data_IF_456808247606
#
_entry.id   IF_456808247606
#
_cell.length_a   1.000
_cell.length_b   1.000
_cell.length_c   1.000
_cell.angle_alpha   90.00
_cell.angle_beta   90.00
_cell.angle_gamma   90.00
#
_symmetry.space_group_name_H-M   'P 1'
#
loop_
_entity.id
_entity.type
_entity.pdbx_description
1 polymer ?
#
# COMPACT_ATOMS: atom_id res chain seq x y z
N UNK A 1 -7.82 55.08 22.67
CA UNK A 1 -8.94 54.85 22.15
C UNK A 1 -9.19 53.53 21.40
N UNK A 2 -9.02 53.48 19.97
CA UNK A 2 -9.30 52.27 19.61
C UNK A 2 -7.84 51.13 19.58
N UNK A 3 -6.68 51.73 19.88
CA UNK A 3 -5.62 50.92 20.61
C UNK A 3 -5.84 50.02 21.78
N UNK A 4 -6.12 51.16 22.85
CA UNK A 4 -6.41 50.21 23.60
C UNK A 4 -8.04 49.72 24.48
N UNK A 5 -8.80 49.63 23.41
CA UNK A 5 -9.89 48.92 23.16
C UNK A 5 -10.03 47.19 22.69
N UNK A 6 -9.21 47.27 21.86
CA UNK A 6 -9.21 46.31 20.81
C UNK A 6 -7.49 45.33 20.97
N UNK A 7 -6.77 46.31 21.38
CA UNK A 7 -5.50 45.21 21.70
C UNK A 7 -4.57 45.25 20.18
N UNK A 8 -5.24 46.28 19.31
CA UNK A 8 -4.54 46.06 17.64
C UNK A 8 -3.63 47.22 17.36
N UNK A 9 -2.05 47.57 17.45
CA UNK A 9 -1.38 48.68 17.27
C UNK A 9 -1.85 49.74 16.12
N UNK A 10 -1.28 50.88 16.74
CA UNK A 10 -1.79 51.80 15.38
C UNK A 10 -1.36 51.85 14.79
N UNK A 11 0.17 51.13 14.19
CA UNK A 11 0.84 50.75 13.27
C UNK A 11 -0.23 50.16 11.99
N UNK A 12 -1.07 49.00 12.63
CA UNK A 12 -2.41 48.13 11.96
C UNK A 12 -3.01 49.09 11.35
N UNK A 13 -3.62 49.90 12.69
CA UNK A 13 -4.78 50.48 12.05
C UNK A 13 -4.31 51.43 10.85
N UNK A 14 -3.61 52.69 11.19
CA UNK A 14 -3.36 53.28 9.80
C UNK A 14 -2.60 52.82 8.87
N UNK A 15 -2.31 51.62 8.45
CA UNK A 15 -1.58 50.84 7.02
C UNK A 15 -3.34 50.31 6.83
N UNK A 16 -4.17 50.04 7.49
CA UNK A 16 -5.25 49.70 7.04
C UNK A 16 -6.47 50.92 6.37
N UNK A 17 -5.99 51.92 7.22
CA UNK A 17 -7.06 53.22 6.46
C UNK A 17 -6.25 54.02 5.50
N UNK A 18 -4.99 53.71 5.37
CA UNK A 18 -4.39 54.37 4.59
C UNK A 18 -4.30 53.27 3.11
N UNK A 19 -5.02 52.23 3.15
CA UNK A 19 -4.97 50.84 1.91
C UNK A 19 -3.52 50.06 1.54
N UNK A 20 -2.89 50.47 2.80
CA UNK A 20 -1.03 49.67 1.90
C UNK A 20 -1.05 48.71 3.01
N UNK A 21 -2.37 47.99 3.63
CA UNK A 21 -2.40 46.43 3.81
C UNK A 21 -3.58 46.44 2.77
N UNK A 22 -3.25 45.14 1.98
CA UNK A 22 -3.85 44.63 1.23
C UNK A 22 -4.50 43.07 1.62
N UNK A 23 -4.18 42.56 2.46
CA UNK A 23 -4.20 41.23 3.50
C UNK A 23 -6.08 41.32 3.99
N UNK A 24 -6.58 40.75 3.40
CA UNK A 24 -8.76 40.27 4.30
C UNK A 24 -8.01 40.60 6.04
N UNK A 25 -9.62 41.34 6.28
CA UNK A 25 -9.44 41.03 7.79
C UNK A 25 -9.60 39.85 8.18
N UNK A 26 -10.05 38.79 7.36
CA UNK A 26 -10.47 37.74 8.17
C UNK A 26 -9.13 36.27 7.72
N UNK A 27 -8.14 36.57 6.85
CA UNK A 27 -7.15 36.19 6.38
C UNK A 27 -6.47 35.72 7.82
N UNK A 28 -6.95 34.59 8.10
CA UNK A 28 -6.14 33.73 9.00
C UNK A 28 -5.20 33.09 8.89
N UNK A 29 -4.79 32.92 7.95
CA UNK A 29 -3.72 32.46 6.98
C UNK A 29 -2.68 33.07 6.26
N UNK A 30 -0.88 33.00 6.98
CA UNK A 30 0.18 33.35 6.58
C UNK A 30 0.72 32.98 5.39
N UNK A 31 0.63 32.95 4.27
CA UNK A 31 1.43 32.65 3.03
C UNK A 31 0.65 32.58 1.46
N UNK A 32 1.22 32.01 0.58
CA UNK A 32 0.60 32.11 -0.77
C UNK A 32 -0.72 30.93 -0.69
N UNK A 33 -1.46 31.28 -1.66
CA UNK A 33 -3.05 30.57 -1.64
C UNK A 33 -2.24 28.92 -2.29
N UNK A 34 -2.79 27.71 -2.19
CA UNK A 34 -2.37 27.13 -2.37
C UNK A 34 -2.54 26.88 -4.26
N UNK A 35 -1.45 26.12 -4.98
CA UNK A 35 -1.96 25.77 -6.37
C UNK A 35 -2.66 25.81 -7.21
N UNK A 36 -3.71 24.90 -6.49
CA UNK A 36 -5.25 24.44 -6.58
C UNK A 36 -6.03 24.79 -5.97
N UNK A 37 -7.09 24.99 -6.11
CA UNK A 37 -8.78 25.49 -5.37
C UNK A 37 -8.92 24.10 -4.56
N UNK A 38 -9.52 24.64 -2.80
CA UNK A 38 -10.17 23.18 -2.41
C UNK A 38 -11.05 22.49 -3.06
N UNK A 39 -11.78 22.87 -3.87
CA UNK A 39 -12.76 21.74 -4.45
C UNK A 39 -11.88 20.70 -5.67
N UNK A 40 -10.91 21.28 -6.10
CA UNK A 40 -10.00 20.67 -6.84
C UNK A 40 -9.56 19.18 -5.99
N UNK A 41 -8.62 19.74 -4.74
CA UNK A 41 -7.96 18.67 -3.76
C UNK A 41 -8.89 17.80 -3.08
N UNK A 42 -10.02 18.61 -3.07
CA UNK A 42 -11.22 17.16 -2.75
C UNK A 42 -11.62 16.24 -3.90
N UNK A 43 -11.70 17.05 -4.98
CA UNK A 43 -11.77 15.93 -6.24
C UNK A 43 -11.13 14.76 -6.08
N UNK A 44 -9.82 15.13 -6.11
CA UNK A 44 -8.24 14.37 -5.88
C UNK A 44 -8.62 13.01 -4.96
N UNK A 45 -8.97 13.81 -3.80
CA UNK A 45 -8.66 13.02 -2.97
C UNK A 45 -9.52 12.19 -2.95
N UNK A 46 -11.27 12.24 -3.36
CA UNK A 46 -11.97 11.27 -3.47
C UNK A 46 -11.79 10.50 -4.48
N UNK A 47 -10.86 10.99 -5.55
CA UNK A 47 -10.55 9.95 -7.00
C UNK A 47 -9.34 9.08 -6.37
N UNK A 48 -8.63 9.27 -5.57
CA UNK A 48 -7.44 8.36 -5.15
C UNK A 48 -7.75 7.58 -4.16
N UNK A 49 -9.32 7.61 -2.98
CA UNK A 49 -9.80 7.12 -2.31
C UNK A 49 -10.68 5.86 -3.03
N UNK A 50 -11.30 6.08 -4.00
CA UNK A 50 -12.20 5.03 -4.85
C UNK A 50 -11.14 4.26 -5.86
N UNK A 51 -9.80 4.53 -6.28
CA UNK A 51 -8.99 3.42 -6.83
C UNK A 51 -8.51 2.60 -6.08
N UNK A 52 -8.30 3.31 -4.61
CA UNK A 52 -7.70 2.42 -3.66
C UNK A 52 -8.50 1.61 -2.84
N UNK A 53 -9.83 1.82 -3.04
CA UNK A 53 -11.20 0.83 -2.89
C UNK A 53 -11.03 -0.18 -4.04
N UNK A 54 -10.83 -0.08 -5.09
CA UNK A 54 -10.82 -1.25 -6.33
C UNK A 54 -9.31 -1.89 -6.45
N UNK A 55 -8.50 -1.59 -5.64
CA UNK A 55 -7.18 -2.40 -5.43
C UNK A 55 -6.59 -1.55 -6.58
N UNK A 56 -6.50 -0.07 -7.46
CA UNK A 56 -5.60 0.56 -8.03
C UNK A 56 -5.06 1.85 -7.04
N UNK A 57 -4.14 1.15 -5.96
CA UNK A 57 -3.76 2.73 -5.17
C UNK A 57 -2.33 3.42 -6.04
N UNK A 58 -2.66 4.63 -5.81
CA UNK A 58 -1.60 5.56 -6.53
C UNK A 58 -0.16 5.58 -5.73
N UNK A 59 0.63 5.36 -6.31
CA UNK A 59 1.89 5.97 -5.61
C UNK A 59 2.23 7.48 -5.59
N UNK A 60 3.17 8.06 -4.99
CA UNK A 60 3.44 9.39 -5.25
C UNK A 60 3.73 10.04 -7.01
N UNK A 61 4.36 9.21 -7.31
CA UNK A 61 4.88 9.46 -8.77
C UNK A 61 3.32 9.90 -10.09
N UNK A 62 2.66 8.72 -10.01
CA UNK A 62 1.45 8.39 -10.08
C UNK A 62 0.61 9.62 -9.85
N UNK A 63 0.67 10.21 -8.67
CA UNK A 63 -0.23 10.92 -8.18
C UNK A 63 -0.05 12.32 -8.66
N UNK A 64 1.57 12.69 -8.85
CA UNK A 64 1.92 13.88 -9.46
C UNK A 64 1.90 13.86 -11.07
N UNK A 65 1.54 12.36 -11.76
CA UNK A 65 1.44 12.16 -13.02
C UNK A 65 -0.36 12.90 -13.11
N UNK A 66 -1.07 12.08 -12.20
CA UNK A 66 -2.51 12.08 -12.57
C UNK A 66 -2.69 13.28 -12.59
N UNK A 67 -2.51 14.23 -11.52
CA UNK A 67 -2.58 16.41 -11.04
C UNK A 67 -1.77 16.51 -12.09
N UNK A 68 -0.73 16.34 -12.81
CA UNK A 68 -0.32 17.20 -14.33
C UNK A 68 -1.22 17.00 -15.64
N UNK A 69 -1.83 15.85 -15.69
CA UNK A 69 -3.01 15.22 -16.76
C UNK A 69 -4.20 16.14 -16.41
N UNK A 70 -4.82 16.22 -15.11
CA UNK A 70 -5.43 17.10 -14.80
C UNK A 70 -5.50 18.70 -14.77
N UNK A 71 -4.20 19.19 -14.72
CA UNK A 71 -4.14 21.04 -14.65
C UNK A 71 -3.64 21.04 -16.29
N UNK A 72 -3.24 20.04 -17.49
CA UNK A 72 -3.29 20.29 -18.32
C UNK A 72 -4.70 19.77 -19.31
N UNK A 73 -5.29 19.27 -18.66
CA UNK A 73 -6.59 19.15 -19.51
C UNK A 73 -7.37 20.19 -19.12
N UNK A 74 -7.20 21.02 -17.73
CA UNK A 74 -8.39 22.07 -17.66
C UNK A 74 -7.79 23.24 -17.93
N UNK A 75 -6.54 23.45 -18.58
CA UNK A 75 -5.31 24.82 -19.02
C UNK A 75 -5.43 25.11 -17.70
N UNK A 76 -5.23 24.99 -16.54
CA UNK A 76 -5.62 25.82 -15.46
C UNK A 76 -3.75 26.08 -15.63
N UNK A 77 -3.43 27.52 -15.09
CA UNK A 77 -2.66 28.51 -14.95
C UNK A 77 -1.85 27.86 -13.37
N UNK A 78 -0.84 27.33 -13.32
CA UNK A 78 -0.13 26.96 -12.08
C UNK A 78 1.53 27.53 -11.73
N UNK A 79 1.73 27.42 -10.79
CA UNK A 79 2.89 28.21 -10.64
C UNK A 79 3.92 26.71 -10.76
N UNK A 80 3.17 25.59 -10.98
CA UNK A 80 3.70 24.10 -11.69
C UNK A 80 4.84 23.85 -12.26
N UNK A 81 6.04 23.49 -12.06
CA UNK A 81 7.20 23.53 -13.57
C UNK A 81 6.80 22.26 -14.46
N UNK A 82 6.33 23.06 -15.91
CA UNK A 82 5.77 21.59 -16.71
C UNK A 82 4.37 21.08 -16.37
N UNK A 83 3.65 21.79 -15.57
CA UNK A 83 2.43 21.63 -15.18
C UNK A 83 2.08 20.68 -14.32
N UNK A 84 3.51 19.81 -13.54
CA UNK A 84 3.87 18.63 -12.67
C UNK A 84 4.01 19.15 -11.39
N UNK A 85 2.90 18.88 -10.49
CA UNK A 85 3.68 19.20 -8.94
C UNK A 85 4.44 19.00 -8.64
N UNK A 86 5.47 19.45 -7.78
CA UNK A 86 7.11 19.13 -7.16
C UNK A 86 6.24 18.33 -5.51
N UNK A 87 7.11 17.83 -5.38
CA UNK A 87 7.69 17.04 -3.72
C UNK A 87 6.67 17.45 -2.49
N UNK A 88 6.80 19.03 -2.67
CA UNK A 88 6.42 20.09 -0.97
C UNK A 88 4.88 20.11 -1.50
N UNK A 89 4.20 20.33 -3.08
CA UNK A 89 3.06 20.11 -3.08
C UNK A 89 2.49 18.82 -2.60
N UNK A 90 2.82 17.90 -2.60
CA UNK A 90 2.88 16.39 -2.31
C UNK A 90 2.46 16.62 -0.70
N UNK A 91 3.73 16.88 -0.39
CA UNK A 91 3.53 16.76 1.40
C UNK A 91 2.54 17.60 1.78
N UNK A 92 2.24 18.65 1.31
CA UNK A 92 1.17 19.84 1.74
C UNK A 92 0.08 19.79 1.40
N UNK A 93 -0.36 18.78 0.35
CA UNK A 93 -1.61 18.24 0.12
C UNK A 93 -2.00 17.11 1.04
N UNK A 94 -1.09 16.27 1.71
CA UNK A 94 -1.16 15.04 2.59
C UNK A 94 -1.28 15.43 3.76
N UNK A 95 -0.61 16.67 4.06
CA UNK A 95 -1.03 17.59 5.54
C UNK A 95 -2.63 18.00 5.18
N UNK A 96 -3.00 18.61 4.45
CA UNK A 96 -4.67 19.01 4.20
C UNK A 96 -5.43 18.32 4.64
N UNK A 97 -5.29 16.88 3.66
CA UNK A 97 -6.16 16.08 3.40
C UNK A 97 -5.65 14.80 4.54
N UNK A 98 -5.85 14.65 6.10
CA UNK A 98 -5.81 14.28 6.69
C UNK A 98 -6.08 12.62 6.50
N UNK A 99 -7.24 12.16 5.71
CA UNK A 99 -7.89 11.06 5.63
C UNK A 99 -6.96 10.21 4.81
N UNK A 100 -5.78 11.12 4.28
CA UNK A 100 -4.60 9.76 3.42
C UNK A 100 -3.78 9.24 4.26
N UNK A 101 -3.28 7.92 4.07
CA UNK A 101 -2.33 7.72 4.72
C UNK A 101 -1.03 6.96 3.35
N UNK A 102 0.19 6.81 3.69
CA UNK A 102 1.10 6.59 2.57
C UNK A 102 1.10 4.93 3.64
N UNK A 103 0.93 3.70 2.90
CA UNK A 103 0.79 2.89 3.29
C UNK A 103 1.27 1.66 2.34
N UNK A 104 2.30 0.71 2.56
CA UNK A 104 2.36 -0.24 2.03
C UNK A 104 1.44 -1.58 1.48
N UNK A 105 0.75 -1.81 0.09
CA UNK A 105 -0.17 -2.48 0.18
C UNK A 105 0.29 -3.39 0.00
N UNK A 106 -0.87 -4.51 0.49
CA UNK A 106 -0.87 -5.78 0.25
C UNK A 106 -1.55 -5.97 -0.53
N UNK A 107 -0.28 -7.50 -0.92
CA UNK A 107 -1.04 -8.28 -2.23
C UNK A 107 -2.25 -8.88 -1.96
N UNK A 108 -3.79 -8.59 -2.81
CA UNK A 108 -4.90 -8.82 -2.78
C UNK A 108 -4.98 -9.81 -3.84
N UNK A 109 -4.95 -11.30 -3.70
CA UNK A 109 -6.11 -12.88 -4.38
C UNK A 109 -7.10 -12.13 -4.60
N UNK A 110 -7.86 -11.92 -5.24
CA UNK A 110 -9.53 -12.06 -5.35
C UNK A 110 -10.33 -12.95 -4.57
N UNK A 111 -9.64 -14.29 -5.13
CA UNK A 111 -9.71 -15.63 -4.67
C UNK A 111 -9.64 -16.17 -2.81
N UNK A 112 -8.53 -15.46 -2.19
CA UNK A 112 -8.61 -15.26 -1.12
C UNK A 112 -9.73 -14.73 0.13
N UNK A 113 -10.59 -13.79 -0.92
CA UNK A 113 -11.61 -12.80 0.03
C UNK A 113 -12.90 -14.15 -0.21
N UNK A 114 -13.06 -14.62 -1.62
CA UNK A 114 -13.94 -15.76 -1.44
C UNK A 114 -13.92 -17.45 -0.97
N UNK A 115 -12.90 -17.32 -1.35
CA UNK A 115 -12.11 -18.59 -0.13
C UNK A 115 -12.52 -18.80 1.65
N UNK A 116 -12.99 -17.14 2.39
CA UNK A 116 -13.22 -17.20 3.37
C UNK A 116 -14.78 -16.99 3.84
N UNK A 117 -15.32 -16.99 3.29
CA UNK A 117 -17.04 -17.11 3.08
C UNK A 117 -17.21 -18.21 4.08
N UNK A 118 -18.20 -17.91 5.23
CA UNK A 118 -18.32 -19.41 6.24
C UNK A 118 -18.96 -20.55 5.64
N UNK A 119 -19.47 -20.64 4.85
CA UNK A 119 -19.90 -21.75 3.98
C UNK A 119 -18.54 -22.77 3.30
N UNK A 120 -17.95 -22.42 3.05
CA UNK A 120 -16.56 -22.84 2.00
C UNK A 120 -15.53 -23.10 3.45
N UNK A 121 -15.60 -22.32 4.21
CA UNK A 121 -14.55 -22.73 5.35
C UNK A 121 -15.40 -23.74 6.08
N UNK A 122 -16.56 -23.98 6.19
CA UNK A 122 -16.96 -24.74 7.31
C UNK A 122 -17.17 -26.63 6.03
N UNK A 123 -17.73 -26.29 4.98
CA UNK A 123 -17.26 -27.57 4.25
C UNK A 123 -15.93 -28.07 4.08
N UNK A 124 -14.83 -26.97 3.75
CA UNK A 124 -13.86 -27.67 3.99
C UNK A 124 -13.32 -28.29 5.60
N UNK A 125 -13.74 -27.95 6.43
CA UNK A 125 -13.22 -28.51 7.63
C UNK A 125 -13.69 -29.92 7.84
N UNK A 126 -15.65 -30.35 7.89
CA UNK A 126 -16.01 -31.41 7.96
C UNK A 126 -15.64 -32.55 6.66
N UNK A 127 -15.36 -31.98 4.98
CA UNK A 127 -14.32 -32.74 4.45
C UNK A 127 -13.45 -33.08 5.13
N UNK A 128 -12.22 -32.60 5.74
CA UNK A 128 -11.34 -33.07 6.73
C UNK A 128 -11.33 -33.45 7.61
N UNK A 129 -12.48 -33.43 8.69
CA UNK A 129 -12.44 -33.98 9.71
C UNK A 129 -13.10 -35.62 9.15
N UNK A 130 -14.11 -36.05 7.99
CA UNK A 130 -14.29 -37.08 7.83
C UNK A 130 -13.47 -38.03 6.87
N UNK A 131 -12.37 -37.13 6.45
CA UNK A 131 -10.96 -37.63 5.62
C UNK A 131 -10.06 -38.47 6.53
N UNK A 132 -10.20 -37.12 7.83
CA UNK A 132 -9.18 -37.97 9.38
C UNK A 132 -9.77 -39.21 9.86
N UNK A 133 -10.80 -39.15 10.18
CA UNK A 133 -11.77 -40.16 10.46
C UNK A 133 -11.61 -41.71 10.05
N UNK A 134 -11.73 -41.34 8.52
CA UNK A 134 -11.77 -42.46 7.36
C UNK A 134 -10.29 -43.43 7.07
N UNK A 135 -9.33 -42.41 7.43
CA UNK A 135 -8.46 -42.81 6.89
C UNK A 135 -7.16 -43.16 8.74
N UNK A 136 -7.91 -43.39 9.71
CA UNK A 136 -7.36 -43.16 10.96
C UNK A 136 -6.24 -42.32 11.65
N UNK A 137 -6.84 -41.28 11.15
CA UNK A 137 -4.94 -40.45 11.62
C UNK A 137 -5.87 -38.90 12.66
N UNK A 138 -6.88 -39.50 13.29
CA UNK A 138 -6.95 -38.38 14.21
C UNK A 138 -6.33 -38.74 15.55
N UNK A 139 -5.78 -39.57 16.24
CA UNK A 139 -5.19 -39.83 17.15
C UNK A 139 -3.64 -39.19 16.90
N UNK A 140 -3.07 -38.72 18.39
CA UNK A 140 -2.04 -37.80 18.18
C UNK A 140 -0.47 -38.70 17.92
N UNK A 141 -0.42 -40.24 17.76
CA UNK A 141 0.63 -40.76 17.55
C UNK A 141 0.78 -40.88 16.14
N UNK A 142 -0.63 -40.35 15.59
CA UNK A 142 -0.42 -40.21 14.16
C UNK A 142 -0.04 -38.99 13.39
N UNK A 143 0.22 -37.94 14.10
CA UNK A 143 0.44 -36.84 13.89
C UNK A 143 1.43 -36.84 12.99
N UNK A 144 2.51 -37.51 13.10
CA UNK A 144 3.37 -38.07 12.04
C UNK A 144 3.56 -38.20 10.69
N UNK A 145 2.42 -38.85 10.10
CA UNK A 145 1.72 -38.56 9.11
C UNK A 145 0.89 -37.20 8.60
N UNK A 146 0.83 -36.78 9.05
CA UNK A 146 -0.10 -35.49 8.76
C UNK A 146 0.92 -33.81 8.36
N UNK A 147 0.99 -33.31 7.12
CA UNK A 147 2.05 -32.62 6.78
C UNK A 147 1.60 -31.38 5.81
N UNK A 148 2.04 -30.01 6.91
CA UNK A 148 1.34 -28.99 6.07
C UNK A 148 2.60 -28.16 5.06
N UNK A 149 2.05 -28.34 3.62
CA UNK A 149 3.14 -27.75 3.15
C UNK A 149 2.96 -26.53 2.15
N UNK A 150 3.50 -25.24 2.40
CA UNK A 150 3.05 -23.89 1.61
C UNK A 150 4.32 -23.78 0.93
N UNK A 151 4.21 -22.87 0.04
CA UNK A 151 4.96 -22.22 -1.30
C UNK A 151 5.26 -20.58 -0.98
N UNK A 152 6.24 -20.40 0.08
CA UNK A 152 6.66 -18.86 0.34
C UNK A 152 7.59 -18.44 -0.97
N UNK A 153 6.69 -16.97 -1.90
CA UNK A 153 7.38 -16.63 -2.95
C UNK A 153 8.42 -15.51 -2.41
N UNK A 154 9.77 -15.71 -2.52
CA UNK A 154 10.40 -14.46 -2.25
C UNK A 154 10.88 -13.71 -3.67
N UNK A 155 10.39 -12.61 -3.74
CA UNK A 155 10.54 -11.96 -4.59
C UNK A 155 12.02 -11.35 -5.18
N UNK A 156 12.52 -11.68 -6.08
CA UNK A 156 14.14 -10.75 -6.57
C UNK A 156 14.12 -9.36 -6.62
N UNK A 157 13.40 -9.24 -6.92
CA UNK A 157 12.48 -7.19 -6.44
C UNK A 157 11.49 -7.27 -5.59
N UNK A 158 12.23 -6.34 -4.40
CA UNK A 158 11.27 -6.03 -3.50
C UNK A 158 11.24 -4.23 -4.04
N UNK A 159 10.13 -4.75 -4.84
CA UNK A 159 9.11 -3.13 -5.57
C UNK A 159 8.28 -2.98 -4.34
N UNK A 160 9.15 -1.94 -3.19
CA UNK A 160 8.71 -1.54 -1.78
C UNK A 160 7.64 -0.23 -1.84
N UNK A 161 7.15 -0.31 -2.97
CA UNK A 161 5.78 0.76 -3.66
C UNK A 161 4.83 1.39 -2.42
N UNK A 162 5.04 2.50 -1.92
CA UNK A 162 4.30 2.78 -0.72
C UNK A 162 3.18 3.54 -1.72
N UNK A 163 1.98 3.24 -1.60
CA UNK A 163 0.78 3.83 -1.83
C UNK A 163 0.05 4.18 -0.77
N UNK A 164 -0.80 5.48 -1.55
CA UNK A 164 -2.05 6.39 -0.67
C UNK A 164 -2.91 5.56 -0.81
N UNK A 165 -3.93 5.83 0.35
CA UNK A 165 -5.07 4.89 0.50
C UNK A 165 -5.83 5.48 1.78
N UNK A 166 -6.54 4.78 2.47
CA UNK A 166 -7.46 5.55 3.06
C UNK A 166 -7.16 5.47 4.90
N UNK A 167 -6.33 6.65 5.56
CA UNK A 167 -6.63 6.00 6.85
C UNK A 167 -6.91 5.24 7.76
N UNK A 168 -6.45 4.09 8.63
CA UNK A 168 -7.04 2.87 9.32
C UNK A 168 -7.52 2.56 8.76
N UNK A 169 -7.75 1.75 7.49
CA UNK A 169 -7.82 0.64 6.62
C UNK A 169 -6.49 0.09 5.91
N UNK A 170 -6.84 -1.35 5.49
CA UNK A 170 -5.42 -2.06 5.35
C UNK A 170 -5.61 -1.47 3.36
N UNK A 171 -4.25 -1.58 2.59
CA UNK A 171 -4.48 -0.75 1.17
C UNK A 171 -4.18 -2.36 0.60
N UNK A 172 -4.89 -2.77 -0.63
CA UNK A 172 -4.82 -3.74 -1.45
C UNK A 172 -4.10 -3.16 -2.89
N UNK A 173 -3.07 -3.98 -3.56
CA UNK A 173 -2.48 -3.59 -4.85
C UNK A 173 -2.69 -4.97 -5.84
N UNK A 174 -4.18 -4.94 -6.16
CA UNK A 174 -3.85 -5.68 -7.42
C UNK A 174 -2.92 -5.96 -8.37
N UNK A 175 -2.07 -7.12 -8.31
CA UNK A 175 -0.59 -7.37 -9.10
C UNK A 175 -1.14 -7.64 -10.74
N UNK A 176 -1.32 -7.67 -11.89
CA UNK A 176 -1.39 -8.09 -13.07
C UNK A 176 0.14 -8.12 -13.52
N UNK A 177 0.82 -9.16 -13.57
CA UNK A 177 2.38 -9.37 -14.00
C UNK A 177 2.59 -10.65 -13.34
N UNK A 178 3.06 -11.12 -15.09
CA UNK A 178 4.18 -12.41 -15.04
C UNK A 178 5.50 -12.63 -15.17
N UNK A 179 5.58 -11.25 -14.54
CA UNK A 179 7.54 -10.40 -14.88
C UNK A 179 8.23 -10.36 -13.97
N UNK A 180 7.47 -10.94 -12.71
CA UNK A 180 8.79 -11.28 -11.61
C UNK A 180 9.52 -12.46 -11.25
N UNK A 181 10.65 -12.34 -11.50
CA UNK A 181 11.76 -13.28 -10.86
C UNK A 181 11.75 -13.69 -9.49
N UNK A 182 11.30 -14.87 -9.30
CA UNK A 182 10.73 -15.15 -7.45
C UNK A 182 11.45 -16.48 -7.68
N UNK A 183 12.05 -16.21 -6.44
CA UNK A 183 12.56 -17.71 -6.06
C UNK A 183 11.62 -18.27 -4.88
N UNK A 184 11.15 -19.58 -5.18
CA UNK A 184 9.77 -19.61 -4.50
C UNK A 184 10.51 -21.45 -3.78
N UNK A 185 10.29 -21.10 -2.13
CA UNK A 185 10.51 -21.69 -1.32
C UNK A 185 9.62 -22.98 -0.62
N UNK A 186 9.58 -24.04 -0.65
CA UNK A 186 8.57 -25.01 -0.44
C UNK A 186 8.90 -25.67 0.92
N UNK A 187 8.62 -25.26 2.05
CA UNK A 187 8.48 -25.61 3.32
C UNK A 187 7.37 -26.69 3.81
N UNK A 188 7.89 -27.47 4.46
CA UNK A 188 6.77 -28.76 5.03
C UNK A 188 7.13 -29.03 6.15
N UNK A 189 6.17 -29.04 6.89
CA UNK A 189 6.08 -29.10 8.15
C UNK A 189 5.07 -30.16 8.87
N UNK A 190 5.56 -31.61 9.76
CA UNK A 190 4.53 -32.58 10.27
C UNK A 190 4.02 -32.07 10.97
N UNK A 191 3.05 -32.19 11.60
CA UNK A 191 2.06 -31.77 13.08
C UNK A 191 2.57 -32.53 14.20
N UNK A 192 3.59 -33.24 14.00
CA UNK A 192 4.41 -33.77 14.94
C UNK A 192 5.54 -32.63 15.54
N UNK A 193 5.62 -32.15 15.16
CA UNK A 193 6.56 -30.32 14.78
C UNK A 193 8.07 -31.01 13.63
N UNK A 194 7.97 -32.22 12.76
CA UNK A 194 9.12 -33.06 12.31
C UNK A 194 9.21 -31.79 10.98
N UNK A 195 10.64 -31.33 10.89
CA UNK A 195 10.54 -30.47 9.33
C UNK A 195 10.82 -31.10 8.38
N UNK A 196 11.27 -31.26 7.31
CA UNK A 196 11.42 -31.81 6.67
C UNK A 196 12.29 -30.88 5.80
N UNK A 197 13.35 -31.11 4.69
CA UNK A 197 14.28 -30.39 4.26
C UNK A 197 13.46 -29.48 3.27
N UNK A 198 13.67 -27.98 2.88
CA UNK A 198 12.97 -27.37 2.16
C UNK A 198 13.40 -27.76 0.53
N UNK A 199 12.26 -27.50 -0.11
CA UNK A 199 12.79 -27.18 -1.45
C UNK A 199 12.64 -26.05 -2.03
N UNK A 200 14.03 -25.53 -2.63
CA UNK A 200 14.16 -24.35 -3.37
C UNK A 200 13.56 -24.28 -4.71
N UNK A 201 12.72 -23.82 -5.36
CA UNK A 201 12.64 -23.39 -6.52
C UNK A 201 13.10 -22.26 -7.34
N UNK A 202 14.09 -22.24 -8.65
CA UNK A 202 14.67 -21.29 -9.06
C UNK A 202 13.63 -21.18 -10.14
N UNK A 203 13.82 -19.80 -10.79
CA UNK A 203 13.31 -19.79 -12.22
C UNK A 203 14.93 -20.02 -12.88
N UNK A 204 14.19 -20.97 -14.05
CA UNK A 204 15.48 -21.42 -15.12
C UNK A 204 15.44 -22.60 -15.73
N UNK A 205 16.16 -23.02 -16.90
CA UNK A 205 16.50 -24.31 -16.83
C UNK A 205 17.28 -25.69 -16.47
N UNK A 206 18.03 -24.72 -15.58
CA UNK A 206 19.24 -25.84 -14.78
C UNK A 206 19.37 -24.52 -13.87
N UNK A 207 19.47 -25.76 -12.85
CA UNK A 207 20.34 -25.43 -11.24
C UNK A 207 21.77 -25.14 -11.64
N UNK A 208 22.08 -23.55 -11.26
CA UNK A 208 24.20 -23.50 -11.48
C UNK A 208 24.62 -23.60 -9.46
N UNK A 209 25.60 -24.32 -9.88
CA UNK A 209 26.21 -24.48 -8.77
C UNK A 209 26.81 -23.32 -7.32
N UNK A 210 26.46 -22.36 -7.92
CA UNK A 210 26.46 -21.11 -7.36
C UNK A 210 25.09 -20.80 -6.97
N UNK A 211 24.13 -21.08 -6.53
CA UNK A 211 22.80 -20.75 -6.49
C UNK A 211 22.71 -21.88 -4.95
N UNK A 212 23.33 -22.95 -4.99
CA UNK A 212 23.48 -23.94 -3.40
C UNK A 212 24.90 -23.26 -2.69
N UNK A 213 24.22 -23.40 -1.80
CA UNK A 213 25.20 -23.28 -0.76
C UNK A 213 25.34 -24.68 0.42
N UNK A 214 26.61 -24.43 1.09
CA UNK A 214 26.96 -25.37 2.31
C UNK A 214 26.52 -24.80 3.44
N UNK A 215 26.11 -23.63 3.57
CA UNK A 215 25.46 -23.14 4.88
C UNK A 215 23.90 -23.40 4.66
N UNK A 216 23.77 -23.99 4.00
CA UNK A 216 22.14 -24.15 3.95
C UNK A 216 21.23 -24.98 4.86
N UNK A 217 19.93 -25.15 5.57
CA UNK A 217 19.58 -26.17 5.90
C UNK A 217 20.07 -27.80 5.39
N UNK A 218 20.45 -28.39 6.49
CA UNK A 218 21.05 -29.54 5.81
C UNK A 218 19.52 -30.67 4.98
N UNK A 219 20.10 -31.23 3.87
CA UNK A 219 19.33 -32.25 3.04
C UNK A 219 18.44 -30.83 1.99
N UNK A 220 18.64 -29.58 1.99
CA UNK A 220 17.90 -28.66 1.31
C UNK A 220 17.50 -29.01 -0.44
N UNK A 221 16.73 -29.11 -0.93
CA UNK A 221 16.68 -29.59 -2.68
C UNK A 221 16.75 -28.05 -3.08
N UNK A 222 17.34 -28.27 -4.38
CA UNK A 222 16.92 -27.20 -5.62
C UNK A 222 16.61 -27.46 -6.89
N UNK A 223 15.42 -27.30 -7.09
CA UNK A 223 15.08 -27.53 -8.39
C UNK A 223 15.02 -26.18 -9.24
N UNK A 224 14.97 -26.18 -10.51
CA UNK A 224 14.32 -25.17 -11.17
C UNK A 224 12.83 -25.23 -11.70
#
# INVERSE_FOLDING_TARGET
>A
AAQEFYGVPISVICQRLSGKRRTPIDSVARGRKPALSAEVENTIEKCILARAQYGYPCDKNELQDLVKTYVESKELQTSFKNNRPGDDWYYDFLKRHLALSVKKPELLQKLRKDARKPKVVYNFYEILRQTLISKDLISPDKACFIYNADESVIPSDPSRIRAIGQKGRPLCRVSGGSGRENTTVLACIGADGSVLPPLVVFKGAAVQPRWVSEKGYPGTRYTT
#
